data_IF_359188417694
#
_entry.id   IF_359188417694
#
_cell.length_a   1.000
_cell.length_b   1.000
_cell.length_c   1.000
_cell.angle_alpha   90.00
_cell.angle_beta   90.00
_cell.angle_gamma   90.00
#
_symmetry.space_group_name_H-M   'P 1'
#
loop_
_entity.id
_entity.type
_entity.pdbx_description
1 polymer ?
#
# COMPACT_ATOMS: atom_id res chain seq x y z
N UNK A 1 37.34 -84.05 -15.97
CA UNK A 1 37.43 -82.67 -16.07
C UNK A 1 37.92 -81.84 -17.02
N UNK A 2 37.46 -81.47 -18.54
CA UNK A 2 38.72 -80.86 -19.27
C UNK A 2 39.29 -79.71 -18.68
N UNK A 3 40.29 -79.24 -18.84
CA UNK A 3 41.29 -78.25 -18.37
C UNK A 3 41.68 -77.75 -19.53
N UNK A 4 40.65 -76.48 -20.20
CA UNK A 4 40.56 -75.60 -21.09
C UNK A 4 42.04 -74.89 -20.96
N UNK A 5 43.17 -75.51 -21.72
CA UNK A 5 44.31 -74.37 -21.37
C UNK A 5 44.25 -73.36 -22.86
N UNK A 6 43.74 -72.23 -22.16
CA UNK A 6 43.57 -70.64 -22.85
C UNK A 6 45.14 -70.47 -23.51
N UNK A 7 45.62 -70.15 -24.76
CA UNK A 7 46.19 -70.10 -25.46
C UNK A 7 46.60 -68.76 -24.90
N UNK A 8 48.37 -68.14 -25.01
CA UNK A 8 48.31 -66.94 -24.46
C UNK A 8 47.57 -65.64 -25.16
N UNK A 9 47.69 -65.82 -26.49
CA UNK A 9 46.44 -64.68 -27.15
C UNK A 9 45.04 -64.75 -26.57
N UNK A 10 44.32 -65.98 -26.44
CA UNK A 10 43.10 -65.55 -26.03
C UNK A 10 43.16 -65.31 -24.61
N UNK A 11 44.13 -65.46 -23.49
CA UNK A 11 44.57 -65.06 -22.32
C UNK A 11 44.05 -63.21 -22.55
N UNK A 12 44.86 -62.98 -23.52
CA UNK A 12 45.13 -61.06 -23.81
C UNK A 12 43.59 -60.29 -24.47
N UNK A 13 43.14 -61.62 -25.37
CA UNK A 13 41.70 -61.03 -25.35
C UNK A 13 40.26 -61.02 -24.34
N UNK A 14 40.28 -61.90 -23.79
CA UNK A 14 39.67 -61.73 -22.88
C UNK A 14 40.11 -60.51 -21.96
N UNK A 15 41.18 -60.73 -21.55
CA UNK A 15 41.66 -59.25 -20.97
C UNK A 15 41.29 -57.60 -21.39
N UNK A 16 41.22 -57.81 -22.83
CA UNK A 16 40.41 -56.59 -23.52
C UNK A 16 39.38 -56.15 -23.37
N UNK A 17 38.48 -57.37 -23.79
CA UNK A 17 37.09 -57.21 -23.66
C UNK A 17 36.76 -57.10 -22.31
N UNK A 18 37.35 -57.90 -21.41
CA UNK A 18 37.22 -57.27 -20.09
C UNK A 18 37.22 -55.79 -19.68
N UNK A 19 38.20 -55.29 -19.87
CA UNK A 19 38.39 -53.78 -19.97
C UNK A 19 37.92 -53.02 -20.74
N UNK A 20 37.52 -52.85 -21.53
CA UNK A 20 36.76 -52.94 -22.77
C UNK A 20 34.86 -52.30 -21.94
N UNK A 21 34.21 -53.56 -21.29
CA UNK A 21 33.09 -53.78 -20.98
C UNK A 21 33.53 -52.72 -19.93
N UNK A 22 33.97 -52.78 -18.90
CA UNK A 22 34.07 -52.38 -17.43
C UNK A 22 35.14 -50.73 -18.20
N UNK A 23 35.06 -50.04 -18.71
CA UNK A 23 35.16 -48.86 -19.86
C UNK A 23 34.22 -48.39 -20.21
N UNK A 24 33.05 -49.10 -20.26
CA UNK A 24 32.20 -49.02 -21.45
C UNK A 24 30.86 -48.69 -20.04
N UNK A 25 31.07 -49.35 -19.18
CA UNK A 25 30.27 -49.47 -17.95
C UNK A 25 30.49 -47.63 -17.44
N UNK A 26 31.70 -47.70 -16.85
CA UNK A 26 32.02 -46.25 -16.01
C UNK A 26 31.47 -45.41 -17.40
N UNK A 27 31.91 -45.32 -18.17
CA UNK A 27 31.20 -44.17 -19.25
C UNK A 27 29.71 -43.81 -19.18
N UNK A 28 28.82 -45.23 -18.98
CA UNK A 28 27.76 -44.88 -19.15
C UNK A 28 26.96 -44.68 -17.53
N UNK A 29 27.80 -45.14 -16.38
CA UNK A 29 27.43 -44.44 -15.17
C UNK A 29 27.71 -43.08 -15.26
N UNK A 30 29.04 -42.80 -15.74
CA UNK A 30 29.42 -41.20 -15.44
C UNK A 30 28.08 -40.34 -16.35
N UNK A 31 27.41 -41.03 -17.56
CA UNK A 31 26.86 -39.91 -17.93
C UNK A 31 25.52 -40.31 -17.53
N UNK A 32 25.22 -41.36 -16.60
CA UNK A 32 24.07 -41.22 -16.08
C UNK A 32 24.13 -40.37 -14.81
N UNK A 33 24.75 -40.20 -13.87
CA UNK A 33 25.36 -39.35 -13.14
C UNK A 33 25.20 -38.14 -13.58
N UNK A 34 26.00 -37.95 -14.65
CA UNK A 34 25.56 -36.38 -14.99
C UNK A 34 24.13 -35.83 -15.75
N UNK A 35 23.59 -36.63 -16.61
CA UNK A 35 21.89 -36.63 -16.33
C UNK A 35 21.20 -36.40 -15.34
N UNK A 36 21.88 -37.53 -14.62
CA UNK A 36 20.71 -37.62 -12.90
C UNK A 36 20.86 -35.98 -12.47
N UNK A 37 21.96 -35.73 -12.48
CA UNK A 37 22.36 -34.12 -11.61
C UNK A 37 21.73 -33.19 -12.65
N UNK A 38 21.65 -32.92 -13.36
CA UNK A 38 20.89 -32.37 -14.50
C UNK A 38 19.50 -32.15 -14.51
N UNK A 39 18.69 -33.33 -13.98
CA UNK A 39 17.68 -34.28 -14.07
C UNK A 39 16.41 -33.50 -12.03
N UNK A 40 17.89 -33.73 -11.42
CA UNK A 40 17.77 -33.47 -9.84
C UNK A 40 18.02 -32.12 -9.46
N UNK A 41 18.62 -31.53 -10.80
CA UNK A 41 18.22 -29.66 -10.21
C UNK A 41 16.68 -29.39 -10.55
N UNK A 42 16.04 -29.12 -9.48
CA UNK A 42 14.53 -28.94 -9.69
C UNK A 42 14.33 -27.04 -10.61
N UNK A 43 15.45 -26.74 -10.14
CA UNK A 43 15.37 -25.21 -10.86
C UNK A 43 15.88 -25.62 -12.30
N UNK A 44 14.56 -25.35 -13.30
CA UNK A 44 14.35 -24.72 -14.63
C UNK A 44 14.94 -23.27 -14.56
N UNK A 45 16.15 -23.25 -15.89
CA UNK A 45 16.32 -21.69 -15.92
C UNK A 45 15.99 -20.56 -15.54
N UNK A 46 14.59 -20.65 -15.31
CA UNK A 46 13.94 -19.66 -14.95
C UNK A 46 13.44 -19.06 -13.90
N UNK A 47 13.54 -20.06 -13.28
CA UNK A 47 13.32 -20.33 -11.59
C UNK A 47 14.55 -19.62 -10.62
N UNK A 48 15.45 -19.97 -11.44
CA UNK A 48 16.54 -19.20 -10.47
C UNK A 48 16.88 -17.83 -10.45
N UNK A 49 16.14 -16.94 -11.63
CA UNK A 49 16.25 -15.94 -11.83
C UNK A 49 15.11 -14.89 -11.53
N UNK A 50 13.97 -15.79 -11.43
CA UNK A 50 12.56 -15.57 -10.47
C UNK A 50 12.87 -14.80 -8.82
N UNK A 51 13.61 -15.88 -8.09
CA UNK A 51 13.46 -15.88 -6.90
C UNK A 51 14.26 -14.47 -6.31
N UNK A 52 15.73 -14.03 -7.19
CA UNK A 52 16.52 -12.89 -6.83
C UNK A 52 15.88 -11.76 -7.45
N UNK A 53 14.80 -11.80 -8.35
CA UNK A 53 14.27 -10.88 -8.73
C UNK A 53 13.02 -10.25 -8.34
N UNK A 54 12.33 -11.13 -7.60
CA UNK A 54 11.11 -10.93 -6.82
C UNK A 54 11.26 -10.76 -5.62
N UNK A 55 12.41 -10.73 -5.08
CA UNK A 55 13.38 -10.64 -3.64
C UNK A 55 13.49 -9.21 -3.83
N UNK A 56 14.14 -8.63 -4.60
CA UNK A 56 14.37 -7.38 -5.24
C UNK A 56 13.38 -6.84 -5.12
N UNK A 57 12.33 -6.95 -6.21
CA UNK A 57 11.24 -6.20 -6.52
C UNK A 57 10.35 -5.77 -5.19
N UNK A 58 10.10 -7.28 -3.91
CA UNK A 58 9.51 -6.81 -3.10
C UNK A 58 10.10 -6.03 -2.18
N UNK A 59 11.59 -6.21 -1.93
CA UNK A 59 12.57 -5.35 -0.86
C UNK A 59 12.48 -4.07 -1.85
N UNK A 60 12.27 -3.86 -2.91
CA UNK A 60 12.23 -1.84 -3.24
C UNK A 60 10.47 -1.58 -2.94
N UNK A 61 10.02 -2.72 -3.11
CA UNK A 61 8.30 -2.01 -2.60
C UNK A 61 7.82 -1.83 -0.98
N UNK A 62 8.39 -2.58 -0.22
CA UNK A 62 8.89 -2.51 1.23
C UNK A 62 9.46 -1.34 1.52
N UNK A 63 11.49 -1.36 1.27
CA UNK A 63 12.28 -0.62 2.06
C UNK A 63 12.65 0.77 1.32
N UNK A 64 12.04 0.80 -0.12
CA UNK A 64 12.90 2.16 -1.01
C UNK A 64 11.23 3.19 -0.88
N UNK A 65 11.30 4.62 -0.89
CA UNK A 65 10.72 5.49 -1.29
C UNK A 65 10.26 5.62 -2.36
N UNK A 66 10.48 4.79 -3.30
CA UNK A 66 10.68 4.69 -4.92
C UNK A 66 11.83 6.67 -5.54
N UNK A 67 10.93 6.09 -6.57
CA UNK A 67 12.05 7.55 -7.34
C UNK A 67 11.48 8.07 -8.59
N UNK A 68 11.15 9.04 -9.23
CA UNK A 68 10.86 9.56 -10.09
C UNK A 68 12.11 10.75 -10.61
N UNK A 69 12.48 10.48 -12.03
CA UNK A 69 12.75 11.08 -12.81
C UNK A 69 12.16 11.83 -13.99
N UNK A 70 12.31 12.72 -14.74
CA UNK A 70 11.64 13.53 -15.95
C UNK A 70 12.63 15.40 -16.04
N UNK A 71 13.22 15.69 -17.01
CA UNK A 71 13.78 16.91 -17.65
C UNK A 71 13.18 18.19 -16.71
N UNK A 72 12.50 18.41 -15.89
CA UNK A 72 11.91 19.48 -14.93
C UNK A 72 12.77 18.80 -13.41
N UNK A 73 13.15 18.10 -13.27
CA UNK A 73 13.79 17.35 -11.79
C UNK A 73 13.55 16.09 -11.42
N UNK A 74 14.01 15.44 -10.39
CA UNK A 74 13.84 14.25 -9.65
C UNK A 74 13.40 14.42 -7.93
N UNK A 75 12.56 12.92 -7.61
CA UNK A 75 12.09 13.36 -6.29
C UNK A 75 11.45 11.63 -6.29
N UNK A 76 11.20 11.50 -4.57
CA UNK A 76 11.02 10.47 -4.21
C UNK A 76 9.02 10.29 -4.09
N UNK A 77 8.21 11.20 -4.13
CA UNK A 77 6.93 11.77 -4.27
C UNK A 77 6.67 10.70 -5.58
N UNK A 78 6.88 9.97 -6.10
CA UNK A 78 6.66 9.46 -7.45
C UNK A 78 5.27 9.53 -8.16
N UNK A 79 4.19 8.72 -6.31
CA UNK A 79 2.73 8.76 -6.32
C UNK A 79 1.90 10.02 -7.77
N UNK A 80 2.67 11.20 -7.63
CA UNK A 80 2.29 12.52 -7.88
C UNK A 80 2.51 12.51 -9.60
N UNK A 81 3.46 11.60 -10.33
CA UNK A 81 4.13 11.46 -11.16
C UNK A 81 3.12 10.38 -11.77
N UNK A 82 2.61 9.58 -10.98
CA UNK A 82 2.21 8.12 -11.44
C UNK A 82 0.57 8.76 -12.11
N UNK A 83 0.14 9.92 -11.34
CA UNK A 83 -1.63 10.01 -11.82
C UNK A 83 -1.85 11.57 -12.24
N UNK A 84 -0.52 12.20 -12.58
CA UNK A 84 -0.54 13.54 -13.20
C UNK A 84 -1.92 13.91 -14.24
N UNK A 85 -2.78 14.61 -14.37
CA UNK A 85 -3.42 15.31 -14.96
C UNK A 85 -3.97 14.50 -16.12
N UNK A 86 -4.49 13.42 -15.81
CA UNK A 86 -5.25 12.56 -17.02
C UNK A 86 -4.39 12.28 -18.11
N UNK A 87 -3.21 12.53 -18.12
CA UNK A 87 -1.99 12.28 -19.26
C UNK A 87 -0.91 11.05 -18.21
N UNK A 88 -1.11 10.11 -18.24
CA UNK A 88 -0.87 9.14 -17.66
C UNK A 88 0.67 8.80 -18.44
N UNK A 89 1.67 9.98 -17.66
CA UNK A 89 3.00 10.09 -17.69
C UNK A 89 3.64 9.14 -17.08
N UNK A 90 3.55 7.65 -16.84
CA UNK A 90 4.18 6.39 -15.76
C UNK A 90 5.80 6.39 -16.59
N UNK A 91 6.05 6.82 -18.06
CA UNK A 91 7.53 6.87 -18.23
C UNK A 91 8.77 7.62 -17.01
N UNK A 92 8.14 8.90 -16.60
CA UNK A 92 9.14 9.19 -15.62
C UNK A 92 9.64 8.76 -13.98
N UNK A 93 8.72 7.60 -13.78
CA UNK A 93 8.87 6.94 -12.89
C UNK A 93 9.89 5.60 -13.25
N UNK A 94 10.75 5.96 -12.45
CA UNK A 94 11.72 4.75 -12.45
C UNK A 94 12.16 4.22 -11.47
N UNK A 95 11.27 3.92 -10.32
CA UNK A 95 11.22 2.94 -9.15
C UNK A 95 9.85 3.23 -8.18
N UNK A 96 9.44 2.28 -8.06
CA UNK A 96 8.11 2.15 -7.00
C UNK A 96 8.91 1.73 -5.83
N UNK A 97 8.02 2.32 -4.87
CA UNK A 97 8.53 1.72 -3.49
C UNK A 97 7.55 2.85 -2.68
N UNK A 98 7.07 1.42 -1.30
CA UNK A 98 5.89 2.31 -0.78
C UNK A 98 6.35 3.11 0.46
N UNK A 99 7.28 3.08 1.24
CA UNK A 99 8.24 3.23 1.97
C UNK A 99 7.55 4.80 2.35
N UNK A 100 7.07 4.89 3.57
CA UNK A 100 7.54 6.22 4.39
C UNK A 100 8.03 6.76 4.51
N UNK A 101 8.41 8.77 4.12
CA UNK A 101 9.36 8.98 4.32
C UNK A 101 10.10 9.16 5.25
N UNK A 102 9.14 9.69 6.56
CA UNK A 102 9.39 9.73 7.91
C UNK A 102 9.37 8.65 8.63
N UNK A 103 8.98 7.58 8.48
CA UNK A 103 9.47 6.25 9.14
C UNK A 103 10.26 4.93 8.97
N UNK A 104 10.04 4.37 9.41
CA UNK A 104 11.00 3.19 9.55
C UNK A 104 10.44 2.10 9.36
N UNK A 105 10.03 1.42 8.35
CA UNK A 105 9.28 0.13 8.32
C UNK A 105 7.80 0.24 8.10
N UNK A 106 7.76 1.10 7.77
CA UNK A 106 6.26 1.90 7.45
C UNK A 106 5.55 2.24 6.68
N UNK A 107 4.67 1.36 5.62
CA UNK A 107 4.39 2.11 4.30
C UNK A 107 3.36 2.88 4.24
N UNK A 108 3.67 3.90 3.09
CA UNK A 108 2.76 4.72 2.69
C UNK A 108 1.56 4.64 1.81
N UNK A 109 0.33 4.91 3.44
CA UNK A 109 -1.32 4.77 2.23
C UNK A 109 -1.36 5.27 1.01
N UNK A 110 -0.95 6.47 1.02
CA UNK A 110 -1.34 7.12 -0.62
C UNK A 110 -0.44 6.85 -1.60
N UNK A 111 1.08 6.44 -1.83
CA UNK A 111 1.44 5.55 -2.46
C UNK A 111 0.88 3.78 -2.54
N UNK A 112 0.39 3.16 -1.58
CA UNK A 112 0.02 2.26 -2.32
C UNK A 112 -1.57 2.15 -2.81
N UNK A 113 -2.39 3.09 -2.33
CA UNK A 113 -3.79 3.86 -2.87
C UNK A 113 -3.78 4.54 -4.70
N UNK A 114 -2.39 4.73 -4.70
CA UNK A 114 -2.04 5.45 -6.04
C UNK A 114 -1.95 4.12 -7.36
N UNK A 115 -1.42 2.76 -6.81
CA UNK A 115 -0.80 1.91 -7.74
C UNK A 115 -1.88 0.50 -7.61
N UNK A 116 -2.30 0.31 -6.75
CA UNK A 116 -2.88 -1.09 -6.22
C UNK A 116 -4.69 -0.65 -5.48
N UNK A 117 -5.47 -1.37 -6.23
CA UNK A 117 -6.46 -1.64 -6.13
C UNK A 117 -7.03 -2.22 -4.65
N UNK A 118 -7.52 -0.98 -3.49
CA UNK A 118 -8.71 -2.22 -2.43
C UNK A 118 -9.24 -2.47 -3.03
N UNK A 119 -9.51 -3.71 -2.28
CA UNK A 119 -10.57 -4.88 -2.19
C UNK A 119 -11.18 -4.90 -0.59
N UNK A 120 -11.49 -3.82 0.07
CA UNK A 120 -11.95 -3.64 0.98
C UNK A 120 -11.51 -4.17 2.30
N UNK A 121 -10.53 -4.95 2.52
CA UNK A 121 -9.52 -5.14 3.43
C UNK A 121 -8.02 -5.56 2.81
N UNK A 122 -7.76 -5.30 1.73
CA UNK A 122 -6.11 -6.00 1.34
C UNK A 122 -5.86 -5.11 0.12
N UNK A 123 -5.22 -4.90 -0.67
CA UNK A 123 -4.89 -4.23 -1.71
C UNK A 123 -4.36 -5.25 -2.62
N UNK A 124 -4.49 -5.25 -3.58
CA UNK A 124 -3.87 -5.89 -4.82
C UNK A 124 -3.56 -5.01 -6.02
N UNK A 125 -2.53 -5.75 -6.97
CA UNK A 125 -2.32 -5.06 -8.07
C UNK A 125 -1.41 -6.20 -8.94
N UNK A 126 -1.63 -6.43 -10.45
CA UNK A 126 -2.62 -5.48 -10.91
C UNK A 126 -4.07 -6.45 -10.84
N UNK A 127 -5.03 -5.79 -11.02
CA UNK A 127 -5.99 -6.32 -11.14
C UNK A 127 -6.79 -7.28 -11.91
N UNK A 128 -6.33 -7.02 -13.08
CA UNK A 128 -6.18 -8.28 -14.44
C UNK A 128 -5.24 -8.76 -14.54
N UNK A 129 -5.27 -9.71 -15.56
CA UNK A 129 -4.11 -10.31 -16.17
C UNK A 129 -3.32 -9.60 -17.83
N UNK A 130 -4.81 -8.76 -17.93
CA UNK A 130 -4.46 -8.02 -19.21
C UNK A 130 -3.28 -7.00 -18.97
N UNK A 131 -2.32 -7.25 -19.80
CA UNK A 131 -1.35 -6.36 -20.86
C UNK A 131 -1.68 -4.75 -20.90
N UNK A 132 -1.22 -3.38 -20.13
CA UNK A 132 -1.86 -1.94 -20.33
C UNK A 132 -0.25 -1.68 -19.80
N UNK A 133 -0.42 -0.27 -20.18
CA UNK A 133 0.66 0.54 -20.41
C UNK A 133 1.01 1.16 -18.97
N UNK A 134 -0.16 0.75 -18.09
CA UNK A 134 0.64 0.85 -16.38
C UNK A 134 1.16 -0.12 -15.73
N UNK A 135 0.59 -1.64 -16.27
CA UNK A 135 1.17 -2.24 -16.03
C UNK A 135 2.93 -2.69 -16.30
N UNK A 136 2.67 -2.21 -18.02
CA UNK A 136 4.14 -2.65 -18.50
C UNK A 136 4.90 -1.52 -17.58
N UNK A 137 4.66 -0.49 -17.67
CA UNK A 137 5.64 0.88 -16.65
C UNK A 137 5.58 0.44 -14.79
N UNK A 138 4.62 -0.15 -14.77
CA UNK A 138 5.21 -0.62 -13.13
C UNK A 138 6.18 -1.68 -13.01
N UNK A 139 6.07 -2.90 -14.05
CA UNK A 139 6.91 -3.89 -14.33
C UNK A 139 8.12 -3.17 -14.78
N UNK A 140 8.66 -2.59 -15.63
CA UNK A 140 10.10 -1.98 -15.50
C UNK A 140 10.09 -1.09 -14.72
N UNK A 141 9.60 0.02 -13.78
CA UNK A 141 10.31 0.87 -12.81
C UNK A 141 10.34 -0.40 -11.15
N UNK A 142 9.61 -1.44 -11.54
CA UNK A 142 10.26 -2.82 -10.09
C UNK A 142 11.43 -3.69 -10.70
N UNK A 143 11.93 -3.40 -11.74
CA UNK A 143 13.08 -4.03 -12.78
C UNK A 143 12.00 -5.87 -13.20
N UNK A 144 11.14 -5.74 -13.22
CA UNK A 144 10.62 -6.97 -13.74
C UNK A 144 9.87 -6.90 -15.24
N UNK A 145 10.63 -6.04 -16.03
CA UNK A 145 10.49 -5.99 -17.60
C UNK A 145 10.16 -7.60 -18.18
N UNK A 146 10.36 -8.32 -17.93
CA UNK A 146 10.81 -9.78 -18.40
C UNK A 146 9.59 -10.94 -17.73
N UNK A 147 9.24 -10.63 -16.81
CA UNK A 147 8.09 -11.47 -16.07
C UNK A 147 6.63 -10.75 -15.94
N UNK A 148 5.94 -11.90 -15.61
CA UNK A 148 4.69 -11.37 -15.24
C UNK A 148 4.79 -11.35 -13.61
N UNK A 149 3.79 -10.65 -12.99
CA UNK A 149 3.87 -10.42 -11.30
C UNK A 149 2.58 -10.09 -10.85
N UNK A 150 1.94 -10.39 -9.52
CA UNK A 150 0.61 -10.09 -9.18
C UNK A 150 1.09 -9.84 -7.15
N UNK A 151 0.93 -8.55 -6.87
CA UNK A 151 1.07 -8.28 -5.40
C UNK A 151 -0.34 -8.09 -4.64
N UNK A 152 -0.36 -8.73 -3.41
CA UNK A 152 -0.77 -8.29 -2.62
C UNK A 152 -0.68 -7.79 -1.02
N UNK A 153 -0.82 -6.72 -0.96
CA UNK A 153 -1.06 -6.31 0.45
C UNK A 153 -1.93 -6.39 1.64
N UNK A 154 -2.22 -7.27 2.55
CA UNK A 154 -2.83 -7.19 3.57
C UNK A 154 -2.75 -7.62 4.85
N UNK A 155 -3.51 -7.09 5.92
CA UNK A 155 -3.30 -7.41 7.62
C UNK A 155 -2.89 -8.73 8.00
N UNK A 156 -2.21 -8.77 8.50
CA UNK A 156 -1.60 -10.09 9.35
C UNK A 156 -2.84 -10.85 10.38
N UNK A 157 -3.56 -9.89 11.17
CA UNK A 157 -4.56 -10.22 11.32
C UNK A 157 -5.89 -10.98 10.33
N UNK A 158 -5.98 -12.20 10.35
CA UNK A 158 -6.91 -12.94 9.61
C UNK A 158 -8.26 -13.05 10.22
N UNK A 159 -8.94 -12.58 11.50
CA UNK A 159 -9.74 -12.30 11.83
C UNK A 159 -10.43 -10.70 11.16
N UNK A 160 -9.84 -10.24 10.68
CA UNK A 160 -10.26 -8.68 10.24
C UNK A 160 -10.37 -8.67 8.80
N UNK A 161 -10.05 -9.75 8.02
CA UNK A 161 -9.81 -9.73 6.72
C UNK A 161 -10.57 -11.81 6.07
N UNK A 162 -11.09 -11.40 4.93
CA UNK A 162 -11.62 -12.47 4.49
C UNK A 162 -10.21 -12.92 3.54
N UNK A 163 -9.29 -13.73 4.68
CA UNK A 163 -8.11 -14.50 4.30
C UNK A 163 -8.37 -15.43 2.68
N UNK A 164 -9.93 -16.09 2.61
CA UNK A 164 -10.44 -17.11 2.01
C UNK A 164 -10.09 -16.38 0.27
N UNK A 165 -10.39 -15.51 0.28
CA UNK A 165 -10.83 -14.48 -0.71
C UNK A 165 -9.90 -14.12 -1.63
N UNK A 166 -8.43 -13.34 -0.43
CA UNK A 166 -7.52 -13.23 -0.99
C UNK A 166 -6.82 -14.21 -1.68
N UNK A 167 -7.02 -15.37 -0.69
CA UNK A 167 -6.08 -16.66 -1.62
C UNK A 167 -6.39 -16.72 -2.85
N UNK A 168 -8.01 -16.86 -2.96
CA UNK A 168 -8.81 -17.57 -4.16
C UNK A 168 -8.64 -16.41 -5.43
N UNK A 169 -8.19 -15.19 -5.05
CA UNK A 169 -7.59 -14.01 -6.36
C UNK A 169 -6.08 -14.10 -6.70
N UNK A 170 -5.08 -14.60 -5.88
CA UNK A 170 -4.17 -14.77 -5.68
C UNK A 170 -4.10 -16.19 -6.73
N UNK A 171 -4.67 -17.11 -6.25
CA UNK A 171 -5.15 -18.37 -7.41
C UNK A 171 -5.61 -17.98 -8.79
N UNK A 172 -6.03 -16.86 -8.89
CA UNK A 172 -7.07 -16.65 -10.24
C UNK A 172 -5.90 -16.15 -10.96
N UNK A 173 -5.38 -14.70 -10.37
CA UNK A 173 -4.44 -14.37 -11.15
C UNK A 173 -3.09 -14.84 -11.34
N UNK A 174 -2.88 -15.74 -10.67
CA UNK A 174 -0.95 -16.74 -10.95
C UNK A 174 -1.63 -17.56 -11.50
N UNK A 175 -2.98 -18.43 -11.37
CA UNK A 175 -3.10 -20.07 -12.19
C UNK A 175 -1.85 -20.88 -12.30
N UNK A 176 -2.06 -21.54 -13.05
CA UNK A 176 -1.37 -23.22 -13.13
C UNK A 176 0.00 -22.45 -14.16
N UNK A 177 0.25 -21.18 -14.56
CA UNK A 177 1.61 -20.53 -14.55
C UNK A 177 3.03 -21.44 -14.52
N UNK A 178 3.41 -22.18 -15.28
CA UNK A 178 5.08 -22.52 -15.08
C UNK A 178 5.62 -22.37 -13.62
N UNK A 179 6.64 -21.85 -13.72
CA UNK A 179 7.35 -21.28 -12.74
C UNK A 179 6.75 -20.39 -12.00
N UNK A 180 6.31 -20.40 -11.01
CA UNK A 180 6.17 -19.18 -10.21
C UNK A 180 6.85 -19.36 -9.15
N UNK A 181 7.39 -18.26 -8.61
CA UNK A 181 8.16 -17.34 -7.31
C UNK A 181 7.20 -16.76 -6.59
N UNK A 182 6.98 -17.09 -5.47
CA UNK A 182 6.58 -16.37 -4.02
C UNK A 182 7.61 -15.29 -3.33
N UNK A 183 7.37 -14.09 -3.00
CA UNK A 183 8.32 -13.85 -1.52
C UNK A 183 7.51 -13.06 -1.37
N UNK A 184 7.69 -13.31 0.21
CA UNK A 184 6.74 -12.49 1.35
C UNK A 184 7.66 -11.58 2.33
N UNK A 185 6.95 -10.49 2.63
CA UNK A 185 7.44 -9.16 3.10
C UNK A 185 6.81 -8.91 4.41
N UNK A 186 7.24 -8.63 5.54
CA UNK A 186 6.09 -7.89 6.51
C UNK A 186 6.47 -6.61 7.10
N UNK A 187 5.61 -5.77 6.84
CA UNK A 187 6.32 -4.63 7.33
C UNK A 187 4.66 -3.56 8.43
N UNK A 188 4.66 -2.76 8.22
CA UNK A 188 3.75 -1.55 9.44
C UNK A 188 3.07 -0.60 8.62
N UNK A 189 1.66 -0.62 8.43
CA UNK A 189 0.94 0.89 7.81
C UNK A 189 0.52 1.77 9.20
N UNK A 190 0.53 2.97 8.82
CA UNK A 190 -0.26 3.97 9.77
C UNK A 190 -1.48 3.68 9.13
N UNK A 191 -2.54 3.44 9.99
CA UNK A 191 -4.42 3.63 9.56
C UNK A 191 -4.67 5.18 9.42
N UNK A 192 -4.13 5.35 7.93
CA UNK A 192 -4.94 6.79 7.34
C UNK A 192 -6.29 6.49 7.41
N UNK A 193 -7.46 7.06 7.71
CA UNK A 193 -8.66 7.05 7.50
C UNK A 193 -9.37 7.90 6.67
N UNK A 194 -9.16 7.11 4.96
CA UNK A 194 -9.50 8.02 3.93
C UNK A 194 -10.73 8.04 3.54
N UNK A 195 -11.62 9.31 3.72
CA UNK A 195 -12.87 9.73 3.23
C UNK A 195 -12.31 11.12 2.31
N UNK A 196 -13.09 10.78 0.89
CA UNK A 196 -13.07 11.84 0.22
C UNK A 196 -14.19 12.58 0.80
N UNK A 197 -14.05 14.18 1.37
CA UNK A 197 -14.82 15.19 1.82
C UNK A 197 -14.76 16.19 1.38
N UNK A 198 -16.56 16.84 0.84
CA UNK A 198 -16.94 17.47 -0.06
C UNK A 198 -17.31 18.89 1.22
N UNK A 199 -16.13 19.99 1.36
CA UNK A 199 -16.38 20.97 2.93
C UNK A 199 -17.77 21.19 3.07
N UNK A 200 -18.97 20.89 2.35
CA UNK A 200 -20.32 21.19 2.08
C UNK A 200 -21.03 20.23 2.99
N UNK A 201 -20.13 19.17 3.46
CA UNK A 201 -20.34 17.66 4.23
C UNK A 201 -19.76 17.86 5.52
N UNK A 202 -20.09 16.50 6.64
CA UNK A 202 -19.79 17.02 7.76
C UNK A 202 -17.95 16.60 7.34
N UNK A 203 -17.14 17.15 7.83
CA UNK A 203 -15.33 16.78 7.73
C UNK A 203 -15.05 15.95 9.01
N UNK A 204 -16.07 15.32 9.34
CA UNK A 204 -15.52 13.88 10.03
C UNK A 204 -17.24 13.83 11.43
N UNK A 205 -17.51 12.38 11.13
CA UNK A 205 -18.40 12.06 12.39
C UNK A 205 -17.33 11.35 13.57
N UNK A 206 -17.87 11.29 14.87
CA UNK A 206 -17.43 10.28 15.73
C UNK A 206 -18.58 9.38 16.05
N UNK A 207 -18.44 8.53 15.89
CA UNK A 207 -19.63 7.68 16.85
C UNK A 207 -19.88 7.26 18.23
N UNK A 208 -21.03 7.20 18.65
CA UNK A 208 -21.49 6.71 19.94
C UNK A 208 -20.50 6.37 21.22
N UNK A 209 -19.61 4.87 20.75
CA UNK A 209 -18.70 4.44 20.70
C UNK A 209 -17.57 5.09 20.98
N UNK A 210 -16.81 6.25 20.35
CA UNK A 210 -16.14 6.94 20.75
C UNK A 210 -16.21 8.05 21.51
N UNK A 211 -17.05 8.43 22.64
CA UNK A 211 -17.89 10.04 22.94
C UNK A 211 -17.05 9.94 24.21
N UNK A 212 -16.39 8.38 24.94
CA UNK A 212 -15.75 8.87 25.95
C UNK A 212 -14.43 8.93 25.81
N UNK A 213 -14.08 9.72 24.25
CA UNK A 213 -12.86 10.14 23.98
C UNK A 213 -13.03 12.17 24.16
N UNK A 214 -14.32 12.30 24.11
CA UNK A 214 -14.62 14.00 24.33
C UNK A 214 -14.53 14.27 25.74
N UNK A 215 -15.39 13.24 26.46
CA UNK A 215 -15.26 13.62 27.97
C UNK A 215 -13.67 13.53 28.48
N UNK A 216 -13.21 12.54 28.28
CA UNK A 216 -11.74 12.21 28.55
C UNK A 216 -10.59 13.22 28.54
N UNK A 217 -10.74 13.82 27.27
CA UNK A 217 -9.73 15.13 26.92
C UNK A 217 -10.43 16.43 27.11
N UNK A 218 -11.50 16.83 27.69
CA UNK A 218 -12.15 17.84 27.98
C UNK A 218 -12.83 18.59 26.75
N UNK A 219 -12.61 18.03 25.30
CA UNK A 219 -12.89 18.62 24.54
C UNK A 219 -12.84 17.90 22.75
N UNK A 220 -12.67 18.66 22.13
CA UNK A 220 -12.31 18.04 20.58
C UNK A 220 -10.76 18.71 20.17
N UNK A 221 -9.87 17.79 19.80
CA UNK A 221 -8.37 18.99 19.25
C UNK A 221 -8.68 17.87 17.38
N UNK A 222 -8.83 18.83 16.54
CA UNK A 222 -8.26 18.50 15.39
C UNK A 222 -7.45 18.86 14.34
N UNK A 223 -6.87 18.55 13.32
CA UNK A 223 -5.96 20.05 12.73
C UNK A 223 -6.35 18.96 11.27
N UNK A 224 -6.51 20.37 10.27
CA UNK A 224 -7.04 19.78 8.70
C UNK A 224 -5.29 20.99 8.04
N UNK A 225 -5.31 19.79 7.05
CA UNK A 225 -3.91 20.14 6.60
C UNK A 225 -4.30 19.56 4.85
N UNK A 226 -3.10 20.40 4.07
CA UNK A 226 -3.44 20.13 2.19
C UNK A 226 -4.65 20.56 1.96
N UNK A 227 -5.40 21.70 2.33
CA UNK A 227 -6.51 22.16 1.79
C UNK A 227 -6.11 22.75 0.33
N UNK A 228 -6.58 22.44 -0.68
CA UNK A 228 -6.37 22.90 -1.96
C UNK A 228 -7.26 24.52 -2.67
N UNK A 229 -6.75 25.39 -2.72
CA UNK A 229 -7.15 26.23 -3.41
C UNK A 229 -7.94 26.23 -5.02
N UNK A 230 -8.76 26.18 -5.39
CA UNK A 230 -9.30 26.57 -6.76
C UNK A 230 -8.59 28.53 -6.58
N UNK A 231 -8.12 28.08 -7.90
CA UNK A 231 -7.16 29.35 -8.64
C UNK A 231 -8.18 30.38 -8.41
N UNK A 232 -7.38 31.17 -7.99
CA UNK A 232 -8.61 32.97 -8.36
C UNK A 232 -9.69 32.99 -7.27
N UNK A 233 -9.80 32.31 -6.54
CA UNK A 233 -10.90 32.58 -5.59
C UNK A 233 -10.10 32.69 -4.21
N UNK A 234 -10.95 33.66 -3.32
CA UNK A 234 -10.45 34.19 -2.05
C UNK A 234 -11.06 33.19 -1.27
N UNK A 235 -10.53 32.25 -0.26
CA UNK A 235 -11.14 31.22 0.63
C UNK A 235 -10.68 31.68 1.83
N UNK A 236 -11.70 31.20 2.65
CA UNK A 236 -11.89 31.37 3.59
C UNK A 236 -13.04 30.23 4.72
N UNK A 237 -12.66 30.08 5.49
CA UNK A 237 -13.35 29.12 6.33
C UNK A 237 -14.17 30.35 7.56
N UNK A 238 -15.60 30.20 6.96
CA UNK A 238 -16.32 31.25 7.39
C UNK A 238 -17.27 30.99 8.51
N UNK A 239 -17.33 29.69 8.91
CA UNK A 239 -17.70 28.96 10.10
C UNK A 239 -17.77 27.67 10.04
N UNK A 240 -17.48 27.24 11.88
CA UNK A 240 -17.68 26.13 11.72
C UNK A 240 -18.75 25.77 12.91
N UNK A 241 -19.21 24.55 12.09
CA UNK A 241 -20.66 23.73 12.37
C UNK A 241 -20.46 22.50 13.65
N UNK A 242 -20.69 22.13 14.53
CA UNK A 242 -21.12 20.78 15.24
C UNK A 242 -22.62 20.51 14.47
N UNK A 243 -22.53 19.07 14.60
CA UNK A 243 -23.77 18.17 14.95
C UNK A 243 -24.27 16.93 15.24
N UNK A 244 -25.29 16.79 15.54
CA UNK A 244 -26.07 15.00 15.79
C UNK A 244 -26.58 14.45 14.88
N UNK A 245 -26.34 13.38 14.54
CA UNK A 245 -27.32 12.41 13.37
C UNK A 245 -26.85 12.77 12.22
N UNK A 246 -26.98 11.98 11.49
CA UNK A 246 -27.22 12.04 9.76
C UNK A 246 -28.76 11.40 9.44
N UNK A 247 -29.81 11.84 8.31
CA UNK A 247 -30.42 11.03 8.32
C UNK A 247 -30.00 10.64 7.43
N UNK A 248 -31.22 9.62 6.17
CA UNK A 248 -31.07 8.21 5.58
C UNK A 248 -30.05 8.86 4.26
N UNK A 249 -30.43 10.55 4.00
CA UNK A 249 -30.22 11.41 2.72
C UNK A 249 -28.48 11.93 2.76
N UNK A 250 -28.08 11.88 4.01
CA UNK A 250 -26.80 12.27 4.70
C UNK A 250 -27.09 14.14 4.90
N UNK A 251 -28.40 14.41 5.23
CA UNK A 251 -28.44 15.76 5.57
C UNK A 251 -28.64 15.93 7.21
N UNK A 252 -27.87 16.91 7.54
CA UNK A 252 -27.42 17.31 8.95
C UNK A 252 -29.03 17.34 9.54
N UNK A 253 -29.64 16.32 10.91
CA UNK A 253 -30.89 16.97 11.72
C UNK A 253 -30.46 17.55 12.62
N UNK A 254 -29.51 17.95 13.09
CA UNK A 254 -29.15 19.15 14.25
C UNK A 254 -28.41 19.77 14.01
N UNK A 255 -27.43 21.15 13.66
CA UNK A 255 -26.22 21.63 13.70
C UNK A 255 -26.69 23.07 14.58
N UNK A 256 -25.24 23.32 15.49
CA UNK A 256 -24.97 23.89 15.98
C UNK A 256 -23.50 24.92 15.64
N UNK A 257 -24.26 26.31 15.23
CA UNK A 257 -22.77 26.88 14.71
C UNK A 257 -22.39 28.22 15.64
N UNK A 258 -20.84 27.51 15.26
CA UNK A 258 -19.69 27.98 16.29
C UNK A 258 -19.43 29.95 16.32
N UNK A 259 -20.15 30.37 15.31
CA UNK A 259 -19.51 31.52 15.27
C UNK A 259 -19.37 32.42 16.32
N UNK A 260 -19.93 31.76 17.91
CA UNK A 260 -20.11 33.00 18.57
C UNK A 260 -20.18 32.02 20.28
N UNK A 261 -19.12 31.13 20.11
CA UNK A 261 -18.82 30.00 21.00
C UNK A 261 -16.96 30.58 21.52
N UNK A 262 -16.57 30.17 22.56
CA UNK A 262 -15.37 29.70 23.10
C UNK A 262 -14.86 28.36 22.30
N UNK A 263 -14.15 28.81 21.49
CA UNK A 263 -12.49 27.86 21.00
C UNK A 263 -11.57 28.20 20.41
N UNK A 264 -10.70 27.78 19.89
CA UNK A 264 -10.00 28.22 19.83
C UNK A 264 -9.19 27.68 18.35
N UNK A 265 -8.48 28.57 17.15
CA UNK A 265 -8.45 28.03 16.01
C UNK A 265 -6.54 28.58 15.54
N UNK A 266 -6.20 27.87 15.03
CA UNK A 266 -4.32 28.52 15.41
C UNK A 266 -4.32 28.27 13.51
N UNK A 267 -3.54 28.73 13.40
CA UNK A 267 -3.14 29.01 11.70
C UNK A 267 -2.06 28.88 11.52
N UNK A 268 -1.07 27.45 11.13
CA UNK A 268 0.50 27.84 11.27
C UNK A 268 0.83 27.96 12.48
N UNK A 269 0.77 27.79 13.81
CA UNK A 269 0.76 27.51 15.17
C UNK A 269 0.56 29.27 15.66
N UNK A 270 0.07 30.18 14.94
CA UNK A 270 -0.51 31.64 15.44
C UNK A 270 -2.61 31.40 15.88
N UNK A 271 -2.76 31.96 16.92
CA UNK A 271 -4.09 31.72 17.35
C UNK A 271 -4.46 32.94 16.10
N UNK A 272 -5.84 32.39 16.08
CA UNK A 272 -6.40 33.23 14.98
C UNK A 272 -8.30 33.25 15.61
N UNK A 273 -8.91 33.54 14.68
CA UNK A 273 -10.42 33.94 14.52
C UNK A 273 -10.79 33.57 13.62
N UNK A 274 -12.16 33.19 13.31
CA UNK A 274 -13.16 33.20 11.98
C UNK A 274 -13.48 34.98 11.49
N UNK A 275 -13.25 35.04 10.62
CA UNK A 275 -13.09 34.11 9.34
C UNK A 275 -11.66 33.59 8.99
N UNK A 276 -11.43 32.32 8.92
CA UNK A 276 -9.92 32.10 8.36
C UNK A 276 -9.53 31.85 7.13
N UNK A 277 -8.44 32.82 6.52
CA UNK A 277 -8.34 33.26 5.45
C UNK A 277 -7.36 31.92 4.76
N UNK A 278 -7.60 30.55 3.80
CA UNK A 278 -6.03 29.69 3.50
C UNK A 278 -5.98 30.08 2.11
N UNK A 279 -4.66 30.19 2.51
CA UNK A 279 -3.69 31.43 1.66
C UNK A 279 -2.76 30.06 0.55
N UNK A 280 -2.17 29.15 1.50
CA UNK A 280 -1.39 28.30 0.73
C UNK A 280 -1.88 26.69 0.85
N UNK A 281 -1.59 25.76 0.29
CA UNK A 281 -1.82 24.53 0.39
C UNK A 281 -0.86 23.81 1.58
N UNK A 282 0.07 24.41 2.04
CA UNK A 282 0.99 23.84 2.80
C UNK A 282 -0.11 24.62 4.68
N UNK A 283 -0.86 25.70 4.32
CA UNK A 283 -1.74 26.09 5.53
C UNK A 283 -2.63 24.88 6.36
N UNK A 284 -1.60 24.80 7.89
CA UNK A 284 -1.97 24.06 8.76
C UNK A 284 -3.40 24.75 9.45
N UNK A 285 -4.48 24.18 9.95
CA UNK A 285 -5.22 24.45 10.60
C UNK A 285 -5.78 23.68 11.73
N UNK A 286 -5.22 24.28 13.13
CA UNK A 286 -6.08 23.84 13.86
C UNK A 286 -6.90 24.06 15.04
N UNK A 287 -7.96 23.56 15.09
CA UNK A 287 -9.06 23.65 16.17
C UNK A 287 -9.53 22.93 17.38
N UNK A 288 -9.79 23.65 18.47
CA UNK A 288 -9.62 23.11 19.35
C UNK A 288 -11.06 23.65 20.05
N UNK A 289 -11.78 22.64 20.61
CA UNK A 289 -13.19 22.81 21.03
C UNK A 289 -13.52 22.17 22.09
N UNK A 290 -13.62 23.06 23.00
CA UNK A 290 -13.87 22.87 24.59
C UNK A 290 -14.86 21.98 25.41
N UNK A 291 -15.30 20.77 26.05
CA UNK A 291 -15.92 20.36 26.05
C UNK A 291 -17.65 21.24 26.25
N UNK A 292 -17.25 22.34 27.19
CA UNK A 292 -17.86 23.28 27.76
C UNK A 292 -18.80 23.85 26.38
N UNK A 293 -18.31 24.08 25.16
CA UNK A 293 -19.45 24.14 24.14
C UNK A 293 -19.57 22.98 23.39
N UNK A 294 -18.80 22.15 23.43
CA UNK A 294 -19.88 20.42 22.84
C UNK A 294 -21.03 20.92 24.14
N UNK A 295 -21.40 20.59 24.91
CA UNK A 295 -22.34 20.72 26.39
C UNK A 295 -23.36 21.63 25.97
N UNK A 296 -23.04 22.52 25.30
CA UNK A 296 -23.96 23.44 24.60
C UNK A 296 -24.76 23.04 23.37
N UNK A 297 -24.44 21.79 23.30
CA UNK A 297 -25.12 20.68 22.06
C UNK A 297 -26.54 19.89 23.09
N UNK A 298 -27.67 19.99 22.84
CA UNK A 298 -28.55 19.26 23.45
C UNK A 298 -28.49 17.85 23.21
N UNK A 299 -28.25 17.02 24.04
CA UNK A 299 -28.55 15.59 23.79
C UNK A 299 -27.45 15.04 22.82
N UNK A 300 -26.03 15.35 22.90
CA UNK A 300 -25.08 14.93 21.93
C UNK A 300 -24.68 13.66 22.46
N UNK A 301 -24.49 13.22 23.88
CA UNK A 301 -23.92 12.23 24.56
C UNK A 301 -24.56 10.86 24.11
N UNK A 302 -26.10 11.31 23.70
CA UNK A 302 -26.99 10.13 23.12
C UNK A 302 -27.48 10.14 21.49
N UNK A 303 -26.65 10.65 21.12
CA UNK A 303 -26.13 10.79 19.28
C UNK A 303 -26.17 9.57 19.05
N UNK A 304 -26.55 9.01 17.89
CA UNK A 304 -25.64 8.02 17.13
C UNK A 304 -24.23 8.63 16.34
N UNK A 305 -24.43 9.78 16.23
CA UNK A 305 -23.15 10.36 15.43
C UNK A 305 -23.15 11.91 15.99
N UNK A 306 -21.96 12.35 16.27
CA UNK A 306 -21.20 13.41 16.55
C UNK A 306 -20.55 13.97 15.27
N UNK A 307 -20.40 15.15 14.89
CA UNK A 307 -19.76 15.48 13.58
C UNK A 307 -19.75 16.96 13.38
N UNK A 308 -18.49 17.04 13.32
CA UNK A 308 -17.71 18.68 12.78
C UNK A 308 -17.77 18.87 11.12
N UNK A 309 -18.22 20.39 10.60
CA UNK A 309 -18.33 20.76 9.49
C UNK A 309 -17.75 22.04 8.97
N UNK A 310 -16.65 22.19 8.54
CA UNK A 310 -15.91 23.57 8.24
C UNK A 310 -16.94 23.93 6.67
N UNK A 311 -17.56 25.07 7.42
CA UNK A 311 -18.38 26.10 6.13
C UNK A 311 -17.05 26.99 5.57
N UNK A 312 -16.67 26.89 4.53
CA UNK A 312 -16.65 28.38 3.92
C UNK A 312 -16.61 28.01 2.16
N UNK A 313 -16.45 29.25 1.51
CA UNK A 313 -16.82 29.27 -0.05
C UNK A 313 -15.04 28.85 -0.50
N UNK A 314 -15.86 27.80 -1.73
CA UNK A 314 -14.17 27.65 -2.43
C UNK A 314 -13.47 26.62 -1.98
N UNK A 315 -13.77 26.14 -0.87
CA UNK A 315 -12.78 25.48 -0.66
C UNK A 315 -12.88 23.98 -1.16
N UNK A 316 -11.79 23.32 -1.32
CA UNK A 316 -11.52 21.66 -1.78
C UNK A 316 -10.33 21.24 -1.61
N UNK A 317 -10.71 19.57 -0.75
CA UNK A 317 -9.08 19.11 -0.26
C UNK A 317 -8.47 18.64 -1.18
N UNK A 318 -7.18 19.14 -1.58
CA UNK A 318 -6.54 18.33 -3.13
C UNK A 318 -6.46 17.40 -3.60
N UNK A 319 -6.22 16.59 -1.73
CA UNK A 319 -6.25 15.26 -1.97
C UNK A 319 -7.19 14.78 -0.32
N UNK A 320 -7.27 13.39 -0.15
CA UNK A 320 -7.97 12.81 1.30
C UNK A 320 -7.48 13.70 2.16
N UNK A 321 -7.00 14.91 2.46
CA UNK A 321 -6.25 15.11 3.07
C UNK A 321 -6.60 15.34 4.64
N UNK A 322 -5.30 14.65 5.62
CA UNK A 322 -6.07 13.76 6.77
C UNK A 322 -6.50 14.82 7.70
N UNK A 323 -7.83 14.44 8.56
CA UNK A 323 -7.80 14.74 10.05
C UNK A 323 -7.24 14.77 11.08
N UNK A 324 -6.03 14.97 11.44
CA UNK A 324 -5.55 14.65 12.80
C UNK A 324 -6.33 14.92 14.04
N UNK A 325 -6.84 13.68 14.82
CA UNK A 325 -7.30 13.75 16.15
C UNK A 325 -6.00 13.54 17.16
N UNK A 326 -5.93 15.52 17.49
CA UNK A 326 -4.71 15.09 18.35
C UNK A 326 -4.79 14.92 19.86
N UNK A 327 -4.84 13.83 20.03
CA UNK A 327 -4.67 13.24 21.27
C UNK A 327 -3.17 12.25 21.10
N UNK A 328 -2.95 12.47 22.11
CA UNK A 328 -1.49 11.02 22.24
C UNK A 328 -2.07 9.68 21.85
N UNK A 329 -2.31 9.56 20.94
CA UNK A 329 -2.95 7.97 20.01
C UNK A 329 -1.93 7.69 19.94
N UNK A 330 -1.25 6.89 19.75
CA UNK A 330 -0.42 6.04 19.22
C UNK A 330 -1.23 5.42 18.10
N UNK A 331 -0.89 6.23 16.55
CA UNK A 331 -1.68 5.63 15.47
C UNK A 331 -1.44 4.10 15.47
N UNK A 332 -2.51 2.89 15.22
CA UNK A 332 -2.89 2.23 15.07
C UNK A 332 -1.98 1.85 14.21
N UNK A 333 -0.48 0.99 14.43
CA UNK A 333 0.50 0.55 13.67
C UNK A 333 -0.19 -0.72 13.31
N UNK A 334 -0.91 -1.59 12.31
CA UNK A 334 -1.10 -2.64 11.91
C UNK A 334 0.06 -3.47 10.96
N UNK A 335 0.46 -4.40 11.76
CA UNK A 335 1.31 -5.52 11.08
C UNK A 335 0.56 -5.73 9.45
N UNK A 336 1.42 -5.70 8.38
CA UNK A 336 1.37 -6.30 6.83
C UNK A 336 1.82 -7.57 6.84
N UNK A 337 1.32 -8.04 5.84
CA UNK A 337 1.90 -8.97 5.15
C UNK A 337 2.08 -8.86 2.88
N UNK A 338 3.44 -8.01 2.64
CA UNK A 338 3.15 -8.01 1.49
C UNK A 338 3.88 -8.99 0.72
N UNK A 339 3.19 -10.21 -0.15
CA UNK A 339 3.35 -10.94 -0.97
C UNK A 339 3.36 -10.38 -2.65
N UNK A 340 4.56 -10.76 -3.11
CA UNK A 340 4.84 -10.65 -4.72
C UNK A 340 5.00 -12.17 -5.31
N UNK A 341 4.27 -12.45 -6.54
CA UNK A 341 4.07 -13.43 -7.18
C UNK A 341 4.79 -12.97 -8.37
N UNK A 342 5.94 -13.91 -9.24
CA UNK A 342 6.51 -13.57 -10.22
C UNK A 342 6.55 -14.82 -11.28
N UNK A 343 6.50 -14.59 -12.71
CA UNK A 343 6.49 -16.10 -13.47
C UNK A 343 6.83 -15.95 -14.97
#
# INVERSE_FOLDING_TARGET
>A
MRSFHLTEDEKANISMDFLTAVAVIVIAFIFAVSVLSSIITPYSGYSKELYPTADRAVTLLVEDKGYWECDDGEGTDWEFKWNYSGNYNYSNVTKIGLLDSNEKNTLDPGKINTIMENQGSWWEYPVSSSSGPELDNASRAMGLGRYNFYIQIRPLNESKYNVSAANQRATEMVGDKGDVVSVVRYSRMNQLDYGTMSLEKPLFGLDNNNFSYILSNGGIEFTVANLSIIPDHSQTISDISIGIGLNHESEITHSHDLQNDVFEIYKNGNLTTLPVSVSEVSDIIKINIPINTINNIDNWESADLFYVQLNGDNLMASQPGITFFSSNSTIEEFSLKTTIWVW
#
